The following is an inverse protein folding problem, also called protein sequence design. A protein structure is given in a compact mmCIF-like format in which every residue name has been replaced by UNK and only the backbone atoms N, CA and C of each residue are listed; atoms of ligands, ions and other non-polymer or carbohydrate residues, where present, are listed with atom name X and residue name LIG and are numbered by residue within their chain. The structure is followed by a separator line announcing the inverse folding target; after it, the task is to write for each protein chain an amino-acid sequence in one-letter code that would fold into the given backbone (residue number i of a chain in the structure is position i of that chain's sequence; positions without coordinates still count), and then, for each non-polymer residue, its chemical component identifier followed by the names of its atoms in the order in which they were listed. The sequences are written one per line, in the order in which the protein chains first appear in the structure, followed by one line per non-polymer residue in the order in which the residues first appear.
data_IF_502422961806
#
_entry.id   IF_502422961806
#
_cell.length_a   1.000
_cell.length_b   1.000
_cell.length_c   1.000
_cell.angle_alpha   90.00
_cell.angle_beta   90.00
_cell.angle_gamma   90.00
#
_symmetry.space_group_name_H-M   'P 1'
#
loop_
_entity.id
_entity.type
_entity.pdbx_description
1 polymer ?
#
# COMPACT_ATOMS: atom_id res chain seq x y z
N UNK A 1 -22.68 2.47 -3.28
CA UNK A 1 -22.35 1.64 -4.54
C UNK A 1 -23.21 0.10 -4.78
N UNK A 2 -23.60 0.22 -5.90
CA UNK A 2 -24.54 -1.19 -6.27
C UNK A 2 -23.23 -2.22 -6.63
N UNK A 3 -22.99 -3.54 -6.17
CA UNK A 3 -22.30 -4.43 -6.27
C UNK A 3 -23.17 -6.10 -6.82
N UNK A 4 -23.32 -5.88 -7.94
CA UNK A 4 -23.94 -6.81 -9.01
C UNK A 4 -23.37 -8.12 -9.02
N UNK A 5 -22.16 -8.09 -8.98
CA UNK A 5 -21.44 -9.54 -9.03
C UNK A 5 -20.67 -9.94 -8.16
N UNK A 6 -21.52 -11.05 -8.05
CA UNK A 6 -21.43 -12.35 -6.66
C UNK A 6 -20.90 -13.17 -7.19
N UNK A 7 -19.77 -13.23 -6.06
CA UNK A 7 -18.86 -14.72 -5.87
C UNK A 7 -19.87 -15.98 -5.24
N UNK A 8 -20.35 -16.96 -5.98
CA UNK A 8 -20.81 -18.37 -5.69
C UNK A 8 -20.73 -19.45 -4.81
N UNK A 9 -19.00 -19.09 -4.98
CA UNK A 9 -18.30 -19.89 -3.28
C UNK A 9 -18.46 -19.37 -2.09
N UNK A 10 -18.57 -18.10 -2.13
CA UNK A 10 -18.80 -17.31 -0.99
C UNK A 10 -19.12 -16.14 -0.45
N UNK A 11 -20.24 -15.97 -1.20
CA UNK A 11 -21.36 -14.91 -1.20
C UNK A 11 -20.75 -13.18 -1.42
N UNK A 12 -19.10 -13.39 -1.92
CA UNK A 12 -18.63 -11.61 -1.43
C UNK A 12 -18.99 -11.19 -3.25
N UNK A 13 -19.63 -10.07 -2.73
CA UNK A 13 -20.08 -8.94 -3.66
C UNK A 13 -18.82 -7.92 -4.71
N UNK A 14 -18.93 -7.78 -5.71
CA UNK A 14 -18.04 -6.61 -6.50
C UNK A 14 -19.21 -5.51 -7.13
N UNK A 15 -18.31 -4.73 -7.58
CA UNK A 15 -18.74 -3.86 -8.69
C UNK A 15 -18.66 -4.00 -9.67
N UNK A 16 -17.36 -4.71 -10.09
CA UNK A 16 -16.69 -5.16 -11.28
C UNK A 16 -16.47 -6.26 -11.20
N UNK A 17 -17.07 -6.42 -12.25
CA UNK A 17 -17.05 -7.81 -12.93
C UNK A 17 -15.52 -8.44 -13.20
N UNK A 18 -14.73 -7.84 -13.54
CA UNK A 18 -13.28 -8.54 -13.45
C UNK A 18 -12.97 -8.59 -12.46
N UNK A 19 -13.20 -7.63 -10.76
CA UNK A 19 -12.38 -7.93 -9.92
C UNK A 19 -13.35 -9.48 -9.36
N UNK A 20 -14.30 -9.45 -9.55
CA UNK A 20 -15.23 -11.25 -9.20
C UNK A 20 -14.23 -12.12 -10.07
N UNK A 21 -14.03 -12.22 -11.48
CA UNK A 21 -13.06 -12.92 -12.02
C UNK A 21 -11.65 -12.96 -11.28
N UNK A 22 -10.47 -12.04 -10.81
CA UNK A 22 -10.16 -12.33 -9.93
C UNK A 22 -9.65 -13.12 -8.76
N UNK A 23 -11.03 -12.59 -8.26
CA UNK A 23 -11.47 -13.21 -7.40
C UNK A 23 -11.46 -14.45 -7.04
N UNK A 24 -12.15 -15.47 -7.72
CA UNK A 24 -12.06 -16.27 -8.50
C UNK A 24 -11.17 -17.49 -8.54
N UNK A 25 -9.75 -16.65 -8.33
CA UNK A 25 -8.73 -17.43 -8.58
C UNK A 25 -8.18 -17.48 -7.21
N UNK A 26 -9.07 -17.55 -6.27
CA UNK A 26 -8.37 -17.82 -4.48
C UNK A 26 -8.99 -18.91 -4.54
N UNK A 27 -10.09 -19.44 -5.17
CA UNK A 27 -11.04 -20.85 -4.85
C UNK A 27 -10.69 -21.73 -6.17
N UNK A 28 -10.06 -21.33 -7.28
CA UNK A 28 -9.57 -22.47 -8.15
C UNK A 28 -8.09 -23.05 -8.26
N UNK A 29 -7.40 -21.73 -7.06
CA UNK A 29 -5.75 -21.64 -6.67
C UNK A 29 -5.01 -21.45 -8.25
N UNK A 30 -5.62 -20.83 -9.50
CA UNK A 30 -5.11 -20.29 -10.42
C UNK A 30 -4.18 -18.99 -10.39
N UNK A 31 -3.16 -19.32 -10.92
CA UNK A 31 -1.70 -18.25 -10.23
C UNK A 31 -1.09 -17.64 -11.97
N UNK A 32 -1.40 -17.57 -12.75
CA UNK A 32 -1.41 -17.47 -14.54
C UNK A 32 0.00 -16.40 -14.43
N UNK A 33 0.51 -15.79 -13.58
CA UNK A 33 1.94 -15.41 -13.12
C UNK A 33 3.13 -16.20 -12.78
N UNK A 34 3.87 -16.40 -13.49
CA UNK A 34 5.18 -17.34 -12.73
C UNK A 34 6.56 -16.59 -12.77
N UNK A 35 7.22 -16.60 -12.17
CA UNK A 35 8.47 -15.53 -12.43
C UNK A 35 9.54 -16.80 -12.48
N UNK A 36 10.23 -16.75 -14.11
CA UNK A 36 11.06 -18.08 -14.61
C UNK A 36 12.45 -17.89 -13.88
N UNK A 37 12.39 -16.35 -12.78
CA UNK A 37 13.65 -16.72 -12.14
C UNK A 37 14.19 -17.16 -11.36
N UNK A 38 12.34 -17.70 -10.15
CA UNK A 38 12.62 -18.94 -8.95
C UNK A 38 11.18 -19.18 -8.60
N UNK A 39 10.52 -19.31 -9.84
CA UNK A 39 9.38 -20.49 -9.60
C UNK A 39 7.77 -19.95 -9.34
N UNK A 40 8.06 -18.74 -8.40
CA UNK A 40 6.78 -18.45 -7.59
C UNK A 40 6.05 -18.18 -8.80
N UNK A 41 4.78 -17.79 -8.52
CA UNK A 41 3.23 -17.56 -9.22
C UNK A 41 2.54 -17.29 -8.69
N UNK A 42 2.10 -16.11 -9.16
CA UNK A 42 0.97 -15.24 -8.79
C UNK A 42 -0.45 -15.05 -9.37
N UNK A 43 -1.74 -14.94 -8.78
CA UNK A 43 -2.64 -14.63 -9.13
C UNK A 43 -3.03 -13.49 -9.74
N UNK A 44 -2.10 -12.54 -9.56
CA UNK A 44 -2.53 -11.05 -9.92
C UNK A 44 -1.16 -10.27 -10.99
N UNK A 45 -1.34 -9.85 -12.15
CA UNK A 45 -0.31 -9.11 -12.89
C UNK A 45 0.54 -8.39 -11.96
N UNK A 46 -0.09 -7.24 -11.26
CA UNK A 46 0.87 -6.23 -10.51
C UNK A 46 1.31 -6.72 -9.20
N UNK A 47 0.65 -7.95 -8.46
CA UNK A 47 1.81 -8.42 -7.61
C UNK A 47 3.05 -8.86 -8.24
N UNK A 48 2.48 -9.79 -9.51
CA UNK A 48 3.63 -10.41 -10.17
C UNK A 48 4.79 -9.52 -10.54
N UNK A 49 4.78 -8.40 -10.81
CA UNK A 49 5.51 -6.77 -11.64
C UNK A 49 6.14 -6.27 -9.96
N UNK A 50 5.68 -6.38 -9.19
CA UNK A 50 5.87 -5.94 -7.87
C UNK A 50 7.05 -6.97 -7.81
N UNK A 51 7.09 -8.55 -7.32
CA UNK A 51 7.82 -9.54 -7.26
C UNK A 51 9.31 -9.25 -8.18
N UNK A 52 8.91 -9.15 -9.37
CA UNK A 52 10.03 -9.27 -9.84
C UNK A 52 11.22 -8.01 -9.34
N UNK A 53 10.90 -6.85 -8.86
CA UNK A 53 11.55 -5.85 -8.15
C UNK A 53 11.84 -6.27 -6.53
N UNK A 54 12.25 -7.59 -6.66
CA UNK A 54 12.91 -8.13 -5.28
C UNK A 54 14.50 -9.11 -6.42
N UNK A 55 14.46 -9.25 -7.55
CA UNK A 55 15.26 -9.83 -8.62
C UNK A 55 16.56 -8.33 -8.85
N UNK A 56 15.64 -7.68 -9.47
CA UNK A 56 16.47 -6.69 -10.11
C UNK A 56 16.90 -5.57 -8.86
N UNK A 57 16.24 -5.73 -7.59
CA UNK A 57 16.68 -4.34 -7.11
C UNK A 57 16.16 -3.11 -6.71
N UNK A 58 15.29 -3.00 -7.80
CA UNK A 58 14.51 -1.91 -8.09
C UNK A 58 13.43 -0.86 -7.07
N UNK A 59 14.19 -0.64 -6.60
CA UNK A 59 13.19 0.84 -5.48
C UNK A 59 12.57 1.83 -6.15
N UNK A 60 11.40 2.20 -6.75
CA UNK A 60 11.74 3.40 -7.38
C UNK A 60 10.76 4.64 -6.29
N UNK A 61 10.54 4.05 -5.30
CA UNK A 61 9.50 4.78 -4.38
C UNK A 61 10.43 5.14 -3.42
N UNK A 62 11.20 6.36 -3.31
CA UNK A 62 11.70 7.27 -2.18
C UNK A 62 11.19 8.22 -1.18
N UNK A 63 11.88 8.15 -0.21
CA UNK A 63 11.16 8.90 1.20
C UNK A 63 11.84 10.15 0.73
N UNK A 64 10.96 11.32 0.32
CA UNK A 64 11.85 12.27 0.28
C UNK A 64 12.86 13.34 1.55
N UNK A 65 12.34 12.61 2.78
CA UNK A 65 12.74 12.91 4.16
C UNK A 65 13.93 12.61 4.81
N UNK A 66 14.33 11.33 4.15
CA UNK A 66 15.07 10.54 4.79
C UNK A 66 16.01 10.06 3.27
N UNK A 67 15.73 9.73 2.53
CA UNK A 67 16.10 8.95 0.90
C UNK A 67 16.01 7.55 0.89
N UNK A 68 15.00 6.79 1.72
CA UNK A 68 14.83 5.65 1.83
C UNK A 68 14.10 5.28 0.80
N UNK A 69 14.30 4.46 -0.01
CA UNK A 69 13.35 3.72 -1.00
C UNK A 69 13.17 2.67 -0.90
N UNK A 70 11.37 2.25 -1.56
CA UNK A 70 10.85 1.09 -1.37
C UNK A 70 10.53 0.54 -2.62
N UNK A 71 10.24 -0.67 -2.51
CA UNK A 71 9.74 -1.50 -4.51
C UNK A 71 8.00 -1.50 -4.05
N UNK A 72 7.17 -0.83 -3.35
CA UNK A 72 5.91 -0.64 -3.53
C UNK A 72 5.49 1.16 -2.78
N UNK A 73 4.72 1.42 -3.27
CA UNK A 73 4.13 2.57 -3.01
C UNK A 73 3.41 2.76 -1.70
N UNK A 74 2.71 1.61 -1.27
CA UNK A 74 2.05 1.59 -0.23
C UNK A 74 3.16 1.37 1.15
N UNK A 75 4.18 0.95 1.13
CA UNK A 75 5.32 0.71 1.73
C UNK A 75 6.05 1.74 2.03
N UNK A 76 5.95 3.43 1.27
CA UNK A 76 6.86 4.24 1.45
C UNK A 76 5.53 5.21 2.35
N UNK A 77 4.08 5.01 2.19
CA UNK A 77 3.00 5.66 2.55
C UNK A 77 2.93 5.56 3.86
N UNK A 78 3.20 4.09 4.50
CA UNK A 78 3.29 4.08 5.49
C UNK A 78 4.44 4.49 6.25
N UNK A 79 5.14 3.91 5.70
CA UNK A 79 7.00 4.82 6.69
C UNK A 79 6.89 6.46 6.66
N UNK A 80 6.19 7.10 5.55
CA UNK A 80 6.11 8.26 5.37
C UNK A 80 5.03 8.69 6.99
N UNK A 81 4.56 7.79 7.48
CA UNK A 81 4.07 8.20 8.93
C UNK A 81 4.87 7.97 10.01
N UNK A 82 5.87 7.67 9.72
CA UNK A 82 7.17 8.27 10.84
C UNK A 82 7.77 9.05 11.05
N UNK A 83 7.71 9.78 10.09
CA UNK A 83 8.31 11.29 10.32
C UNK A 83 6.65 12.13 10.57
N UNK A 84 5.97 12.00 9.98
CA UNK A 84 4.56 12.46 10.45
C UNK A 84 4.38 12.42 12.50
N UNK A 85 4.78 11.17 12.89
CA UNK A 85 4.85 11.34 14.13
C UNK A 85 6.29 11.71 14.62
N UNK A 86 7.30 11.56 14.28
CA UNK A 86 7.93 12.29 14.67
C UNK A 86 8.78 13.94 14.71
N UNK A 87 7.61 14.93 13.88
CA UNK A 87 8.05 15.93 13.46
C UNK A 87 6.47 16.33 13.99
N UNK A 88 6.00 15.75 15.01
CA UNK A 88 5.13 16.24 16.05
C UNK A 88 5.36 17.13 16.66
N UNK A 89 5.18 18.52 17.03
CA UNK A 89 4.96 19.61 18.14
C UNK A 89 4.01 19.47 18.93
N UNK A 90 4.54 19.12 19.59
CA UNK A 90 3.61 19.09 21.29
C UNK A 90 3.18 20.30 22.02
N UNK A 91 2.17 20.86 22.42
CA UNK A 91 2.14 21.71 23.62
C UNK A 91 2.62 21.43 25.07
N UNK A 92 3.58 21.93 25.56
CA UNK A 92 3.71 21.58 26.74
C UNK A 92 2.65 22.14 27.81
N UNK A 93 1.78 22.92 27.29
CA UNK A 93 0.96 23.41 28.20
C UNK A 93 -0.34 22.83 28.47
N UNK A 94 -1.37 22.66 27.25
CA UNK A 94 -2.33 22.19 26.83
C UNK A 94 -2.13 20.54 26.17
N UNK A 95 -1.33 19.83 25.83
CA UNK A 95 -0.95 18.38 25.19
C UNK A 95 -1.66 18.24 23.93
N UNK A 96 -1.80 19.35 23.26
CA UNK A 96 -2.18 19.24 21.73
C UNK A 96 -0.89 19.06 20.67
N UNK A 97 -1.36 18.00 19.84
CA UNK A 97 -0.08 17.55 18.70
C UNK A 97 -0.15 19.07 17.51
N UNK A 98 0.97 19.14 16.62
CA UNK A 98 1.01 19.90 15.47
C UNK A 98 1.57 19.01 14.36
N UNK A 99 0.99 18.98 13.08
CA UNK A 99 2.20 18.31 11.93
C UNK A 99 2.61 19.28 11.64
N UNK A 100 2.91 20.43 11.72
CA UNK A 100 3.64 21.36 11.51
C UNK A 100 4.21 22.18 12.55
N UNK A 101 5.42 23.12 12.15
CA UNK A 101 6.43 23.88 12.89
C UNK A 101 5.41 25.41 12.88
N UNK A 102 4.67 25.52 11.93
CA UNK A 102 4.15 27.03 11.53
C UNK A 102 2.60 26.98 12.18
N UNK A 103 1.85 25.71 11.88
CA UNK A 103 0.65 25.29 13.11
C UNK A 103 0.78 25.82 14.45
N UNK A 104 2.22 25.15 14.59
CA UNK A 104 2.48 24.90 16.31
C UNK A 104 2.60 26.21 16.79
N UNK A 105 3.50 27.58 15.93
CA UNK A 105 3.88 28.44 16.24
C UNK A 105 2.61 29.13 16.40
N UNK A 106 1.74 29.38 15.59
CA UNK A 106 0.90 29.99 15.43
C UNK A 106 -0.09 30.11 17.25
N UNK A 107 -0.15 28.35 17.49
CA UNK A 107 -1.05 28.71 18.42
C UNK A 107 -0.21 28.52 19.90
N UNK A 108 1.33 28.82 20.21
CA UNK A 108 1.83 29.43 21.04
C UNK A 108 1.49 31.26 21.20
N UNK A 109 1.03 31.71 20.33
CA UNK A 109 1.23 32.94 19.80
C UNK A 109 -0.36 33.01 20.56
#
# INVERSE_FOLDING_TARGET
GLKPYECLDCGKKFSVKMNLVIHQRIHTGEKPYMCLECGKSFSQRAHFIIHRRIHTGEKPYECPDCGRAFRVSSHLVTHQKIHMAKTSFICPDCGKSFNGSKQFVQHKR
#
